data_IF_730890867516
#
_entry.id   IF_730890867516
#
_cell.length_a   1.000
_cell.length_b   1.000
_cell.length_c   1.000
_cell.angle_alpha   90.00
_cell.angle_beta   90.00
_cell.angle_gamma   90.00
#
_symmetry.space_group_name_H-M   'P 1'
#
loop_
_entity.id
_entity.type
_entity.pdbx_description
1 polymer ?
#
# COMPACT_ATOMS: atom_id res chain seq x y z
N UNK A 1 -13.03 35.20 -10.25
CA UNK A 1 -12.56 34.24 -8.69
C UNK A 1 -12.40 32.80 -8.81
N UNK A 2 -11.39 32.40 -9.01
CA UNK A 2 -11.17 30.91 -9.76
C UNK A 2 -11.54 29.95 -8.25
N UNK A 3 -12.28 29.42 -7.88
CA UNK A 3 -12.69 28.01 -6.74
C UNK A 3 -11.54 27.23 -7.47
N UNK A 4 -10.51 27.32 -6.28
CA UNK A 4 -9.67 26.09 -6.55
C UNK A 4 -10.81 25.16 -5.74
N UNK A 5 -11.57 24.05 -6.49
CA UNK A 5 -11.98 23.41 -6.26
C UNK A 5 -10.62 21.95 -5.67
N UNK A 6 -10.42 21.74 -4.45
CA UNK A 6 -9.41 21.05 -3.56
C UNK A 6 -10.17 19.27 -4.09
N UNK A 7 -9.01 19.04 -5.01
CA UNK A 7 -9.40 17.62 -5.83
C UNK A 7 -9.29 16.28 -4.69
N UNK A 8 -9.24 16.75 -3.53
CA UNK A 8 -8.55 15.38 -2.33
C UNK A 8 -10.29 15.46 -1.45
N UNK A 9 -11.11 16.49 -2.09
CA UNK A 9 -12.28 16.34 -1.13
C UNK A 9 -13.83 15.73 -2.07
N UNK A 10 -13.52 14.84 -2.52
CA UNK A 10 -14.53 14.64 -3.67
C UNK A 10 -15.19 13.18 -2.63
N UNK A 11 -16.81 13.72 -2.27
CA UNK A 11 -17.94 12.38 -1.25
C UNK A 11 -17.52 10.92 -1.86
N UNK A 12 -17.07 10.07 -1.10
CA UNK A 12 -16.90 8.78 -1.44
C UNK A 12 -17.98 8.15 -2.20
N UNK A 13 -18.97 9.08 -2.32
CA UNK A 13 -20.22 7.94 -3.28
C UNK A 13 -20.09 7.87 -4.72
N UNK A 14 -19.57 8.24 -5.12
CA UNK A 14 -19.15 8.87 -6.35
C UNK A 14 -17.64 7.41 -7.07
N UNK A 15 -17.70 6.26 -6.35
CA UNK A 15 -16.14 5.54 -6.39
C UNK A 15 -16.47 4.17 -6.17
N UNK A 16 -17.31 3.76 -6.04
CA UNK A 16 -17.91 2.20 -5.50
C UNK A 16 -16.75 1.33 -6.42
N UNK A 17 -16.72 1.33 -7.66
CA UNK A 17 -16.05 1.21 -8.32
C UNK A 17 -14.33 1.18 -8.41
N UNK A 18 -13.75 2.02 -7.85
CA UNK A 18 -12.56 3.04 -8.07
C UNK A 18 -11.56 1.76 -6.32
N UNK A 19 -12.56 1.04 -5.31
CA UNK A 19 -12.46 0.18 -4.27
C UNK A 19 -12.40 -1.33 -4.40
N UNK A 20 -13.28 -1.60 -5.65
CA UNK A 20 -13.80 -2.97 -5.94
C UNK A 20 -12.16 -3.38 -6.50
N UNK A 21 -11.33 -2.75 -6.77
CA UNK A 21 -9.91 -3.07 -7.22
C UNK A 21 -8.91 -3.05 -5.93
N UNK A 22 -9.16 -2.49 -4.85
CA UNK A 22 -8.47 -2.12 -3.66
C UNK A 22 -8.35 -2.99 -2.73
N UNK A 23 -7.63 -3.06 -2.02
CA UNK A 23 -7.82 -3.89 -0.63
C UNK A 23 -6.55 -2.63 0.46
N UNK A 24 -7.58 -3.11 1.70
CA UNK A 24 -7.05 -2.29 2.71
C UNK A 24 -5.49 -3.43 3.33
N UNK A 25 -4.76 -3.01 3.52
CA UNK A 25 -3.40 -3.62 3.56
C UNK A 25 -2.75 -3.21 5.12
N UNK A 26 -3.67 -1.42 5.55
CA UNK A 26 -2.78 -1.49 6.82
C UNK A 26 -2.82 -2.07 7.80
N UNK A 27 -3.48 -3.58 7.49
CA UNK A 27 -3.47 -4.57 8.85
C UNK A 27 -2.37 -5.25 8.46
N UNK A 28 -1.65 -5.38 7.89
CA UNK A 28 -0.04 -6.00 7.65
C UNK A 28 0.51 -5.12 8.10
N UNK A 29 0.53 -4.07 8.51
CA UNK A 29 1.95 -2.93 8.69
C UNK A 29 1.90 -2.58 10.17
N UNK A 30 3.01 -1.99 10.84
CA UNK A 30 3.37 -2.12 12.12
C UNK A 30 3.33 -0.64 12.31
N UNK A 31 2.28 0.20 12.83
CA UNK A 31 2.22 1.66 12.96
C UNK A 31 2.28 1.92 14.61
N UNK A 32 2.94 3.16 14.25
CA UNK A 32 3.49 4.19 15.28
C UNK A 32 3.55 5.78 14.69
N UNK A 33 3.40 6.72 15.86
CA UNK A 33 3.10 8.07 15.99
C UNK A 33 4.60 8.74 16.21
N UNK A 34 4.78 9.94 16.29
CA UNK A 34 5.73 10.70 16.63
C UNK A 34 5.70 10.78 18.09
N UNK A 35 4.38 11.50 18.73
CA UNK A 35 4.14 11.63 20.21
C UNK A 35 2.68 11.34 20.35
N UNK A 36 1.92 10.84 21.41
CA UNK A 36 0.64 10.47 21.56
C UNK A 36 0.28 11.05 23.21
N UNK A 37 -0.72 11.84 22.99
CA UNK A 37 -1.83 12.35 24.51
C UNK A 37 -1.93 10.36 25.14
N UNK A 38 -2.48 10.34 26.26
CA UNK A 38 -2.45 9.25 27.06
C UNK A 38 -3.89 8.78 26.73
N UNK A 39 -4.17 7.63 25.97
CA UNK A 39 -5.30 7.04 25.48
C UNK A 39 -6.44 7.60 24.26
N UNK A 40 -5.08 8.58 23.49
CA UNK A 40 -5.56 8.78 21.86
C UNK A 40 -3.96 8.45 21.45
N UNK A 41 -4.04 7.53 21.03
CA UNK A 41 -2.51 6.60 20.13
C UNK A 41 -2.95 6.32 18.92
N UNK A 42 -1.85 5.06 18.76
CA UNK A 42 -2.28 4.75 17.42
C UNK A 42 -3.39 3.38 17.03
N UNK A 43 -4.20 3.24 18.09
CA UNK A 43 -5.54 2.43 18.07
C UNK A 43 -6.20 3.19 18.00
N UNK A 44 -6.78 4.56 17.96
CA UNK A 44 -7.59 5.49 17.50
C UNK A 44 -7.58 5.77 16.34
N UNK A 45 -6.02 5.70 15.34
CA UNK A 45 -6.42 5.98 14.07
C UNK A 45 -6.94 4.79 12.94
N UNK A 46 -7.27 3.77 14.19
CA UNK A 46 -7.27 2.26 13.27
C UNK A 46 -8.72 1.47 13.90
N UNK A 47 -9.63 1.74 14.91
CA UNK A 47 -10.62 1.05 15.35
C UNK A 47 -11.54 1.55 14.77
N UNK A 48 -11.82 1.61 13.33
CA UNK A 48 -13.03 2.30 12.35
C UNK A 48 -14.10 2.68 12.77
N UNK A 49 -13.61 4.04 13.91
CA UNK A 49 -14.76 4.66 14.32
C UNK A 49 -13.99 6.05 14.37
N UNK A 50 -14.98 6.90 14.02
CA UNK A 50 -14.72 8.29 13.13
C UNK A 50 -15.06 9.70 14.55
N UNK A 51 -15.15 9.18 15.78
CA UNK A 51 -15.34 9.51 16.84
C UNK A 51 -14.40 9.63 17.62
N UNK A 52 -13.68 9.06 17.49
CA UNK A 52 -11.98 7.94 18.02
C UNK A 52 -10.98 9.11 17.31
N UNK A 53 -9.70 9.58 17.88
CA UNK A 53 -8.50 9.99 17.48
C UNK A 53 -7.71 10.00 17.82
N UNK A 54 -6.66 9.88 17.18
CA UNK A 54 -5.15 10.02 17.90
C UNK A 54 -4.76 11.37 18.04
N UNK A 55 -4.19 12.00 19.05
CA UNK A 55 -3.94 13.53 19.74
C UNK A 55 -2.51 13.25 19.52
N UNK A 56 -1.31 13.92 19.00
CA UNK A 56 -0.05 14.68 19.25
C UNK A 56 0.12 14.70 20.49
N UNK A 57 1.54 15.17 21.03
CA UNK A 57 1.70 15.77 22.07
C UNK A 57 3.11 15.95 22.24
N UNK A 58 3.97 16.75 21.14
CA UNK A 58 5.10 17.08 20.96
C UNK A 58 4.85 18.25 19.98
N UNK A 59 6.39 18.39 19.67
CA UNK A 59 7.03 19.24 18.69
C UNK A 59 6.39 19.01 17.09
N UNK A 60 6.02 20.00 16.30
CA UNK A 60 5.85 19.34 15.28
C UNK A 60 7.29 19.63 14.07
N UNK A 61 7.31 19.11 13.36
CA UNK A 61 5.79 18.26 12.30
C UNK A 61 5.49 17.18 13.46
N UNK A 62 4.24 16.31 13.03
CA UNK A 62 3.77 15.46 13.76
C UNK A 62 3.92 14.13 12.65
N UNK A 63 3.87 12.75 12.60
CA UNK A 63 4.18 11.98 12.40
C UNK A 63 3.33 11.14 12.52
N UNK A 64 2.98 9.97 11.27
CA UNK A 64 2.09 8.59 11.61
C UNK A 64 3.67 8.22 10.73
N UNK A 65 3.82 6.65 11.23
CA UNK A 65 5.15 5.62 10.96
C UNK A 65 4.30 4.28 9.97
N UNK A 66 4.23 4.23 9.23
CA UNK A 66 3.45 2.66 8.62
C UNK A 66 4.55 1.63 7.91
N UNK A 67 5.00 0.93 8.75
CA UNK A 67 5.56 -0.11 8.39
C UNK A 67 5.27 -1.45 8.25
N UNK A 68 5.24 -1.86 6.56
CA UNK A 68 5.05 -3.28 6.19
C UNK A 68 6.41 -4.08 6.53
N UNK A 69 6.17 -5.08 6.63
CA UNK A 69 7.38 -6.12 6.74
C UNK A 69 7.70 -6.51 4.90
N UNK A 70 7.54 -6.59 4.14
CA UNK A 70 7.64 -6.38 3.22
C UNK A 70 7.18 -5.49 2.17
N UNK A 71 7.99 -4.84 0.69
CA UNK A 71 7.62 -4.08 -0.27
C UNK A 71 6.21 -4.52 -0.31
N UNK A 72 5.34 -3.53 -0.19
CA UNK A 72 3.75 -3.41 -0.84
C UNK A 72 3.78 -2.22 -1.57
N UNK A 73 2.70 -2.00 -2.79
CA UNK A 73 2.37 -1.50 -3.44
C UNK A 73 1.17 -0.46 -2.61
N UNK A 74 1.26 0.70 -2.81
CA UNK A 74 0.54 1.52 -2.07
C UNK A 74 0.01 2.46 -3.38
N UNK A 75 -1.50 2.42 -3.45
CA UNK A 75 -2.59 3.07 -4.47
C UNK A 75 -2.97 4.33 -3.49
N UNK A 76 -3.80 4.39 -2.51
CA UNK A 76 -4.49 5.46 -1.91
C UNK A 76 -3.95 5.67 -0.28
N UNK A 77 -3.60 6.70 0.29
CA UNK A 77 -4.12 6.48 1.80
C UNK A 77 -5.54 7.57 2.34
N UNK A 78 -6.09 7.13 2.74
CA UNK A 78 -7.50 7.95 2.91
C UNK A 78 -6.99 8.26 4.78
N UNK A 79 -6.97 9.35 4.62
CA UNK A 79 -7.60 9.85 6.42
C UNK A 79 -8.57 10.86 6.61
N UNK A 80 -9.07 10.52 7.78
CA UNK A 80 -10.49 11.14 8.04
C UNK A 80 -10.23 12.22 8.95
N UNK A 81 -10.78 13.59 8.68
CA UNK A 81 -10.57 14.60 9.31
C UNK A 81 -11.77 15.45 9.12
N UNK A 82 -12.26 16.45 10.82
CA UNK A 82 -13.29 16.93 10.52
C UNK A 82 -12.90 18.11 11.31
N UNK A 83 -12.69 19.36 10.44
CA UNK A 83 -12.40 20.81 10.80
C UNK A 83 -13.51 21.37 11.90
N UNK A 84 -14.89 21.04 11.68
CA UNK A 84 -15.78 21.93 12.57
C UNK A 84 -15.80 20.72 14.08
N UNK A 85 -15.17 19.45 14.34
CA UNK A 85 -15.04 19.13 15.77
C UNK A 85 -13.54 19.64 16.05
N UNK A 86 -12.30 19.36 15.38
CA UNK A 86 -11.58 19.48 15.71
C UNK A 86 -10.70 21.23 15.46
N UNK A 87 -11.26 21.93 14.80
CA UNK A 87 -10.85 23.51 14.86
C UNK A 87 -8.96 23.46 14.37
N UNK A 88 -8.73 24.25 15.84
CA UNK A 88 -7.04 24.63 15.81
C UNK A 88 -6.49 23.28 15.65
N UNK A 89 -7.06 21.76 15.91
CA UNK A 89 -6.28 20.43 15.76
C UNK A 89 -6.20 19.67 14.23
N UNK A 90 -6.85 20.28 13.58
CA UNK A 90 -7.06 19.91 12.13
C UNK A 90 -5.79 20.01 11.31
N UNK A 91 -5.20 19.26 10.54
CA UNK A 91 -3.94 19.44 9.64
C UNK A 91 -4.47 20.71 8.47
N UNK A 92 -3.65 21.10 8.60
CA UNK A 92 -3.92 21.66 6.84
C UNK A 92 -2.76 21.50 6.05
N UNK A 93 -1.53 21.14 6.11
CA UNK A 93 -0.81 20.71 5.73
C UNK A 93 -0.12 19.44 5.54
N UNK A 94 -0.31 18.17 4.85
CA UNK A 94 0.28 16.73 5.13
C UNK A 94 0.79 16.24 3.68
N UNK A 95 2.47 16.05 4.01
CA UNK A 95 3.02 15.30 3.45
C UNK A 95 3.02 14.33 3.33
N UNK A 96 3.56 13.50 2.12
CA UNK A 96 3.60 11.48 2.53
C UNK A 96 5.02 11.58 1.95
N UNK A 97 5.84 10.53 3.06
CA UNK A 97 7.10 10.09 2.20
C UNK A 97 7.10 8.74 2.05
N UNK A 98 7.76 7.81 1.24
CA UNK A 98 8.35 6.80 1.30
C UNK A 98 9.37 6.63 0.78
N UNK A 99 9.65 5.07 1.37
CA UNK A 99 11.41 4.22 1.52
C UNK A 99 11.04 3.26 1.88
N UNK A 100 12.04 2.49 2.03
CA UNK A 100 12.73 1.04 2.70
C UNK A 100 12.95 1.08 4.11
N UNK A 101 13.36 1.68 4.64
CA UNK A 101 13.41 2.57 6.12
C UNK A 101 13.13 3.77 6.56
N UNK A 102 13.72 3.95 7.93
CA UNK A 102 13.49 5.79 8.51
C UNK A 102 14.71 6.77 7.77
N UNK A 103 15.47 5.99 7.36
CA UNK A 103 17.07 6.41 6.91
C UNK A 103 16.54 7.00 4.93
N UNK A 104 15.89 6.15 4.81
CA UNK A 104 15.73 6.75 2.98
C UNK A 104 14.72 7.36 2.87
N UNK A 105 13.68 8.21 3.75
CA UNK A 105 11.94 8.75 3.14
C UNK A 105 12.65 9.30 2.36
N UNK A 106 11.92 9.40 1.30
CA UNK A 106 11.86 10.14 0.33
C UNK A 106 10.72 10.57 0.02
N UNK A 107 10.40 12.34 -0.27
CA UNK A 107 9.22 13.05 -0.43
C UNK A 107 8.45 12.81 -1.48
N UNK A 108 7.06 12.54 -1.34
CA UNK A 108 6.44 11.98 -2.93
C UNK A 108 5.12 13.05 -3.14
N UNK A 109 4.64 13.39 -2.32
CA UNK A 109 3.49 14.12 -2.22
C UNK A 109 2.60 15.02 -0.94
N UNK A 110 2.34 16.62 -1.09
CA UNK A 110 1.89 17.26 -0.52
C UNK A 110 0.49 17.62 -1.30
N UNK A 111 -0.31 17.84 0.25
CA UNK A 111 -2.04 17.96 0.54
C UNK A 111 -1.84 19.41 1.54
N UNK A 112 -2.46 20.36 0.60
CA UNK A 112 -2.84 21.43 1.59
C UNK A 112 -4.25 21.65 1.84
N UNK A 113 -4.96 21.14 3.03
CA UNK A 113 -6.51 21.12 2.97
C UNK A 113 -7.28 22.93 3.75
N UNK A 114 -8.31 22.59 2.76
CA UNK A 114 -9.16 23.96 3.42
C UNK A 114 -10.07 23.03 4.31
N UNK A 115 -10.16 23.32 5.62
CA UNK A 115 -11.39 22.97 6.41
C UNK A 115 -11.91 21.55 6.18
N UNK A 116 -10.90 20.66 5.85
CA UNK A 116 -11.41 19.24 5.64
C UNK A 116 -12.85 18.57 6.35
N UNK A 117 -13.81 17.83 5.93
CA UNK A 117 -14.55 17.22 6.53
C UNK A 117 -14.76 15.97 5.70
N UNK A 118 -14.78 14.71 6.33
CA UNK A 118 -15.18 13.26 6.30
C UNK A 118 -13.47 13.02 5.76
N UNK A 119 -13.29 11.56 4.86
CA UNK A 119 -12.61 11.07 4.51
C UNK A 119 -11.62 11.97 3.04
N UNK A 120 -10.87 12.01 3.05
CA UNK A 120 -9.35 12.61 2.30
C UNK A 120 -8.61 12.13 1.74
N UNK A 121 -8.82 11.36 0.60
CA UNK A 121 -8.48 10.68 -0.28
C UNK A 121 -6.89 11.31 -1.06
N UNK A 122 -5.87 10.73 -0.54
CA UNK A 122 -4.12 11.33 -1.04
C UNK A 122 -4.29 10.16 -1.83
N UNK A 123 -4.37 9.95 -3.69
CA UNK A 123 -3.67 8.93 -4.32
C UNK A 123 -2.06 9.42 -4.47
N UNK A 124 -1.65 8.02 -4.42
CA UNK A 124 -0.34 8.11 -4.47
C UNK A 124 0.62 7.33 -6.48
N UNK A 125 -0.41 8.12 -7.11
CA UNK A 125 -0.01 8.00 -8.34
C UNK A 125 1.21 9.31 -8.46
N UNK A 126 2.46 8.79 -9.40
CA UNK A 126 3.66 9.66 -9.54
C UNK A 126 3.00 10.26 -11.28
N UNK A 127 2.78 11.83 -10.92
CA UNK A 127 2.72 12.55 -11.94
C UNK A 127 3.35 12.16 -13.37
N UNK A 128 4.77 11.97 -13.19
CA UNK A 128 5.42 11.34 -13.76
C UNK A 128 5.45 10.20 -14.58
N UNK A 129 5.14 9.43 -13.67
CA UNK A 129 4.62 7.96 -14.30
C UNK A 129 3.30 7.38 -14.43
N UNK A 130 2.78 7.56 -15.68
CA UNK A 130 1.49 7.58 -16.10
C UNK A 130 1.04 5.80 -15.93
N UNK A 131 2.21 4.93 -16.02
CA UNK A 131 2.17 3.71 -15.99
C UNK A 131 1.87 3.14 -14.99
N UNK A 132 2.20 3.72 -13.61
CA UNK A 132 2.42 3.48 -12.43
C UNK A 132 1.10 4.08 -11.32
N UNK A 133 0.35 3.44 -11.25
CA UNK A 133 -0.82 3.84 -10.17
C UNK A 133 -0.56 3.43 -8.90
N UNK A 134 0.78 3.20 -8.40
CA UNK A 134 1.12 3.14 -7.07
C UNK A 134 2.90 2.96 -6.92
N UNK A 135 3.29 2.87 -5.40
CA UNK A 135 4.18 3.40 -5.10
C UNK A 135 4.59 2.28 -4.36
N UNK A 136 5.94 1.76 -4.66
CA UNK A 136 6.61 0.27 -4.10
C UNK A 136 7.15 1.09 -2.53
N UNK A 137 6.55 0.57 -1.38
CA UNK A 137 7.39 0.81 -0.38
C UNK A 137 7.05 -0.48 0.41
N UNK A 138 8.17 -0.19 1.63
CA UNK A 138 7.83 -0.94 2.90
C UNK A 138 7.42 -0.13 4.44
N UNK A 139 8.54 1.32 4.07
CA UNK A 139 7.86 2.27 4.34
C UNK A 139 7.07 3.53 4.38
N UNK A 140 6.03 3.82 4.50
CA UNK A 140 5.20 4.95 4.52
C UNK A 140 5.28 5.87 5.69
N UNK A 141 6.00 7.30 5.86
CA UNK A 141 5.69 8.04 6.41
C UNK A 141 4.07 9.26 5.99
N UNK A 142 3.35 9.63 6.90
CA UNK A 142 2.25 10.44 6.80
C UNK A 142 2.85 11.94 7.77
N UNK A 143 3.27 13.03 7.18
CA UNK A 143 3.70 14.11 8.11
C UNK A 143 2.97 15.36 8.17
N UNK A 144 2.29 15.89 9.32
CA UNK A 144 1.83 16.67 9.20
C UNK A 144 2.46 17.92 9.59
N UNK A 145 2.75 18.52 8.95
CA UNK A 145 3.87 19.98 9.32
C UNK A 145 2.84 20.66 9.48
N UNK A 146 1.66 21.08 9.70
CA UNK A 146 0.67 22.52 9.93
C UNK A 146 -0.44 21.97 10.38
N UNK A 147 -0.99 22.87 11.35
CA UNK A 147 -2.80 22.59 11.46
C UNK A 147 -3.28 23.89 10.97
N UNK A 148 -4.46 24.23 11.08
CA UNK A 148 -5.59 25.01 10.72
C UNK A 148 -5.06 26.08 12.29
N UNK A 149 -5.09 27.05 12.16
CA UNK A 149 -5.49 28.24 13.24
C UNK A 149 -4.03 27.96 13.89
N UNK A 150 -2.68 27.59 13.32
CA UNK A 150 -1.54 27.46 13.85
C UNK A 150 -1.98 26.84 15.59
N UNK A 151 -2.55 25.47 15.17
CA UNK A 151 -2.66 24.52 16.09
C UNK A 151 -1.17 23.83 16.34
N UNK A 152 -0.75 23.65 17.50
CA UNK A 152 -0.04 23.09 17.83
C UNK A 152 -0.13 21.46 17.85
N UNK A 153 -1.14 20.91 18.77
CA UNK A 153 -1.11 19.17 18.17
C UNK A 153 -2.36 18.91 17.20
N UNK A 154 -2.31 18.05 16.86
CA UNK A 154 -3.03 17.33 15.45
C UNK A 154 -4.06 16.77 16.27
N UNK A 155 -5.13 16.28 15.77
CA UNK A 155 -6.82 15.49 15.80
C UNK A 155 -6.26 14.57 14.50
N UNK A 156 -6.36 13.04 14.10
CA UNK A 156 -6.41 12.54 13.13
C UNK A 156 -7.47 11.12 13.60
N UNK A 157 -8.25 11.16 12.77
CA UNK A 157 -9.65 9.98 13.22
C UNK A 157 -9.50 8.56 12.64
N UNK A 158 -8.91 8.36 11.65
CA UNK A 158 -8.93 6.91 10.91
C UNK A 158 -7.82 7.14 10.08
N UNK A 159 -7.03 6.41 9.43
CA UNK A 159 -6.12 6.45 8.38
C UNK A 159 -6.31 5.21 7.61
N UNK A 160 -6.44 4.40 6.57
CA UNK A 160 -6.79 3.46 5.85
C UNK A 160 -5.52 3.54 4.33
N UNK A 161 -5.00 2.42 4.58
CA UNK A 161 -3.87 2.57 3.31
C UNK A 161 -4.67 0.89 2.52
N UNK A 162 -4.60 1.36 0.80
CA UNK A 162 -5.38 0.64 -0.23
C UNK A 162 -3.93 0.46 -0.95
N UNK A 163 -3.81 -0.94 -1.47
CA UNK A 163 -3.17 -1.25 -2.49
C UNK A 163 -3.65 -1.67 -3.35
N UNK A 164 -3.26 -2.32 -4.78
CA UNK A 164 -4.08 -2.95 -5.74
C UNK A 164 -4.41 -4.44 -5.22
N UNK A 165 -5.55 -5.18 -5.44
CA UNK A 165 -5.57 -6.41 -5.21
C UNK A 165 -4.52 -6.92 -6.68
N UNK A 166 -3.63 -7.88 -5.85
CA UNK A 166 -2.89 -8.43 -6.66
C UNK A 166 -3.80 -9.92 -7.42
N UNK A 167 -4.11 -9.72 -8.37
CA UNK A 167 -5.23 -10.85 -9.27
C UNK A 167 -3.65 -11.41 -9.32
N UNK A 168 -3.58 -12.60 -9.33
CA UNK A 168 -3.05 -13.79 -9.26
C UNK A 168 -3.21 -13.90 -10.88
N UNK A 169 -2.05 -13.45 -11.55
CA UNK A 169 -2.62 -14.01 -13.34
C UNK A 169 -2.02 -15.00 -13.09
N UNK A 170 -3.18 -16.20 -13.17
CA UNK A 170 -2.49 -17.64 -13.14
C UNK A 170 -1.80 -18.55 -13.86
N UNK A 171 -0.61 -18.38 -13.35
CA UNK A 171 0.51 -18.99 -14.82
C UNK A 171 -0.22 -20.07 -15.54
N UNK A 172 -0.45 -20.13 -16.36
CA UNK A 172 -0.48 -21.35 -17.49
C UNK A 172 -2.41 -21.12 -18.29
N UNK A 173 -1.45 -20.56 -19.37
CA UNK A 173 -2.39 -20.72 -20.77
C UNK A 173 -1.68 -20.09 -21.66
N UNK A 174 -1.69 -20.97 -22.56
CA UNK A 174 -1.31 -20.11 -23.99
C UNK A 174 -2.33 -20.34 -24.95
N UNK A 175 -2.82 -19.28 -25.14
CA UNK A 175 -4.21 -19.52 -25.96
C UNK A 175 -3.34 -19.26 -27.40
N UNK A 176 -3.20 -20.40 -27.78
CA UNK A 176 -3.12 -20.86 -29.28
C UNK A 176 -4.46 -19.72 -30.05
N UNK A 177 -4.60 -19.11 -30.49
CA UNK A 177 -5.41 -18.05 -31.12
C UNK A 177 -5.95 -19.03 -32.58
N UNK A 178 -7.03 -19.78 -32.56
CA UNK A 178 -7.21 -20.62 -33.46
C UNK A 178 -8.77 -20.09 -34.04
N UNK A 179 -9.01 -20.13 -35.11
CA UNK A 179 -9.91 -19.56 -36.29
C UNK A 179 -11.35 -19.61 -35.97
N UNK A 180 -11.42 -17.84 -36.65
CA UNK A 180 -12.86 -17.36 -37.54
C UNK A 180 -12.99 -17.43 -38.80
N UNK A 181 -14.16 -18.70 -38.92
CA UNK A 181 -14.50 -18.80 -40.52
C UNK A 181 -15.17 -17.89 -40.55
N UNK A 182 -14.87 -17.22 -41.75
CA UNK A 182 -15.92 -15.91 -42.48
C UNK A 182 -15.40 -15.87 -44.18
N UNK A 183 -16.30 -16.30 -44.46
CA UNK A 183 -16.60 -16.16 -46.11
C UNK A 183 -16.78 -15.48 -46.67
N UNK A 184 -16.29 -15.20 -47.73
CA UNK A 184 -16.36 -13.60 -49.02
C UNK A 184 -15.29 -13.24 -49.93
N UNK A 185 -15.95 -13.98 -50.63
CA UNK A 185 -14.16 -14.27 -52.01
C UNK A 185 -14.61 -12.67 -52.80
N UNK A 186 -13.65 -12.68 -53.49
CA UNK A 186 -13.24 -12.15 -55.15
C UNK A 186 -12.07 -12.44 -55.94
N UNK A 187 -11.75 -12.93 -57.17
CA UNK A 187 -10.61 -11.75 -57.39
C UNK A 187 -9.36 -12.74 -58.03
N UNK A 188 -8.91 -13.24 -58.74
CA UNK A 188 -8.20 -13.30 -60.07
C UNK A 188 -6.77 -13.15 -59.72
N UNK A 189 -5.84 -14.27 -60.14
CA UNK A 189 -4.08 -14.25 -60.29
C UNK A 189 -3.55 -15.51 -60.83
N UNK A 190 -3.15 -15.22 -62.24
CA UNK A 190 -2.93 -16.34 -62.40
C UNK A 190 -1.35 -16.90 -62.82
N UNK A 191 -0.66 -17.64 -62.59
CA UNK A 191 0.99 -18.10 -63.29
C UNK A 191 1.75 -18.56 -62.52
N UNK A 192 2.08 -19.57 -62.65
CA UNK A 192 3.45 -20.42 -62.54
C UNK A 192 3.97 -21.66 -61.81
N UNK A 193 4.17 -22.51 -62.65
CA UNK A 193 5.06 -23.72 -62.39
C UNK A 193 6.05 -23.88 -62.25
N UNK A 194 6.93 -24.95 -61.73
CA UNK A 194 7.94 -24.97 -61.56
C UNK A 194 9.00 -25.55 -60.44
N UNK A 195 9.39 -26.45 -60.23
CA UNK A 195 10.42 -27.19 -59.48
C UNK A 195 10.63 -27.99 -58.12
N UNK A 196 11.14 -29.51 -58.54
CA UNK A 196 11.20 -30.52 -57.86
C UNK A 196 12.35 -29.96 -57.26
N UNK A 197 12.55 -30.15 -55.75
CA UNK A 197 13.83 -29.86 -55.31
C UNK A 197 13.88 -30.97 -54.02
N UNK A 198 14.73 -32.28 -54.13
CA UNK A 198 14.61 -33.24 -53.28
C UNK A 198 15.84 -32.61 -51.75
N UNK A 199 15.50 -32.96 -50.70
CA UNK A 199 16.12 -32.33 -49.59
C UNK A 199 15.45 -33.13 -48.28
N UNK A 200 17.17 -34.03 -47.67
CA UNK A 200 16.97 -35.00 -47.07
C UNK A 200 17.03 -34.58 -45.25
N UNK A 201 16.38 -35.16 -44.44
CA UNK A 201 16.84 -35.20 -42.85
C UNK A 201 16.60 -34.21 -42.17
N UNK A 202 15.98 -34.28 -41.10
CA UNK A 202 16.67 -35.52 -39.62
C UNK A 202 15.07 -35.21 -38.79
N UNK A 203 15.10 -36.90 -38.18
CA UNK A 203 13.90 -37.24 -37.39
C UNK A 203 14.18 -36.64 -36.17
N UNK A 204 13.35 -36.32 -35.15
CA UNK A 204 12.79 -36.28 -33.93
C UNK A 204 14.25 -36.68 -32.78
N UNK A 205 14.75 -36.10 -31.53
CA UNK A 205 14.70 -37.47 -30.20
C UNK A 205 14.40 -36.00 -29.25
N UNK A 206 13.14 -36.55 -28.32
CA UNK A 206 13.07 -35.55 -27.32
C UNK A 206 13.39 -36.82 -25.85
N UNK A 207 14.48 -36.28 -25.03
CA UNK A 207 15.08 -36.68 -23.67
C UNK A 207 14.49 -36.29 -22.92
N UNK A 208 13.64 -36.78 -22.05
CA UNK A 208 13.10 -37.04 -20.66
C UNK A 208 14.46 -37.94 -20.26
N UNK A 209 15.01 -37.39 -18.61
CA UNK A 209 15.30 -38.86 -18.21
C UNK A 209 15.29 -38.41 -16.40
N UNK A 210 14.52 -39.14 -16.05
CA UNK A 210 13.98 -39.32 -14.18
C UNK A 210 15.20 -39.25 -13.60
N UNK A 211 14.81 -38.38 -11.94
CA UNK A 211 15.19 -39.07 -10.94
C UNK A 211 14.52 -38.39 -10.13
N UNK A 212 13.63 -38.97 -9.35
CA UNK A 212 13.26 -39.15 -7.68
C UNK A 212 13.74 -39.80 -6.85
N UNK A 213 14.58 -39.39 -5.84
CA UNK A 213 15.02 -39.83 -4.31
C UNK A 213 13.85 -39.52 -3.55
N UNK A 214 13.12 -40.18 -2.60
CA UNK A 214 12.53 -40.18 -1.49
C UNK A 214 13.68 -40.24 -0.21
N UNK A 215 13.54 -39.84 1.27
CA UNK A 215 13.38 -40.26 2.02
C UNK A 215 12.44 -39.32 3.48
N UNK A 216 11.48 -40.03 3.34
CA UNK A 216 10.78 -39.93 5.43
C UNK A 216 11.98 -40.41 6.17
N UNK A 217 11.63 -39.67 7.37
CA UNK A 217 11.89 -40.73 8.53
C UNK A 217 10.86 -39.90 9.69
N UNK A 218 9.85 -40.69 10.00
CA UNK A 218 9.24 -40.48 11.20
C UNK A 218 9.15 -41.23 12.32
N UNK A 219 9.37 -41.02 13.60
CA UNK A 219 8.78 -41.68 14.62
C UNK A 219 9.56 -41.45 15.98
N UNK A 220 8.55 -40.87 16.68
CA UNK A 220 8.01 -40.64 17.91
C UNK A 220 8.91 -40.77 18.96
N UNK A 221 7.71 -39.06 19.76
CA UNK A 221 7.68 -39.24 21.34
C UNK A 221 8.71 -39.79 22.38
N UNK A 222 8.35 -38.52 23.51
CA UNK A 222 8.68 -38.42 24.77
C UNK A 222 8.77 -37.21 25.54
N UNK A 223 7.57 -37.07 26.62
CA UNK A 223 7.64 -35.90 27.69
C UNK A 223 8.42 -36.47 28.63
N UNK A 224 9.10 -35.07 29.53
CA UNK A 224 8.76 -34.88 30.64
C UNK A 224 9.75 -33.62 31.41
N UNK A 225 9.04 -32.60 31.65
CA UNK A 225 9.31 -31.82 33.07
C UNK A 225 10.47 -30.90 33.47
N UNK A 226 10.08 -29.55 33.51
CA UNK A 226 10.33 -28.89 33.98
C UNK A 226 11.68 -27.83 34.32
N UNK A 227 10.92 -26.14 34.39
CA UNK A 227 11.69 -25.14 35.55
C UNK A 227 12.80 -24.30 35.21
N UNK A 228 11.83 -23.36 36.02
CA UNK A 228 12.79 -21.99 35.77
C UNK A 228 12.03 -20.39 34.92
N UNK A 229 11.35 -19.49 35.16
CA UNK A 229 11.65 -18.60 36.50
C UNK A 229 13.01 -17.65 35.80
N UNK A 230 12.99 -16.78 35.39
CA UNK A 230 12.41 -15.43 36.39
C UNK A 230 12.43 -14.05 34.91
N UNK A 231 11.89 -12.77 35.52
CA UNK A 231 12.22 -11.92 35.57
C UNK A 231 12.18 -10.78 34.40
N UNK A 232 11.23 -9.88 33.73
CA UNK A 232 11.50 -8.45 33.81
C UNK A 232 12.12 -7.47 32.41
N UNK A 233 11.62 -7.60 31.63
CA UNK A 233 11.93 -6.35 31.01
C UNK A 233 10.63 -5.13 30.77
N UNK A 234 11.16 -4.74 31.27
CA UNK A 234 10.61 -2.97 31.63
C UNK A 234 11.41 -2.09 31.28
N UNK A 235 11.87 -1.18 30.23
CA UNK A 235 12.76 -0.61 30.03
C UNK A 235 11.76 0.35 29.98
N UNK A 236 12.10 1.75 31.16
CA UNK A 236 11.87 2.54 31.93
C UNK A 236 12.38 3.86 30.91
N UNK A 237 11.74 4.73 29.69
CA UNK A 237 12.53 5.99 29.57
C UNK A 237 12.42 7.19 30.84
N UNK A 238 14.09 6.75 30.86
CA UNK A 238 13.82 8.49 32.25
C UNK A 238 13.73 9.86 31.88
N UNK A 239 13.54 11.06 32.43
CA UNK A 239 12.72 12.10 31.97
C UNK A 239 14.52 12.45 31.66
N UNK A 240 14.60 13.56 30.98
CA UNK A 240 15.59 14.27 30.79
C UNK A 240 15.34 15.71 30.97
N UNK A 241 14.20 16.32 32.10
CA UNK A 241 14.40 17.49 32.63
C UNK A 241 15.87 18.70 32.94
N UNK A 242 16.53 19.20 32.20
CA UNK A 242 17.15 20.47 33.14
C UNK A 242 17.43 21.30 32.07
N UNK A 243 17.17 22.86 32.15
CA UNK A 243 17.87 24.26 31.79
C UNK A 243 18.58 24.37 31.08
N UNK A 244 18.59 25.05 29.80
CA UNK A 244 18.49 26.95 29.59
C UNK A 244 17.72 26.93 28.56
#
# INVERSE_FOLDING_TARGET
MIQNVNHYQQPIDASFATYSSMIEIGKYAVWSVSTAKQGNGVEQLRDDNCETFWQSDGPQPHYINIQFHKVLSVQDVLIYLDYKKDESYTPQTISIRCGTSFHDLTHVKTVELEEPVGYICINMNDEKDQVSNCIRCNMLQIVISQNHLNGRDTHVRQVKVYGPIELKASSGAGVVAGVVAGVGGSGTGVGGIGGIGVGRTSAMTNHNNSSLVSNNDILNGGTVASSMIDSSNTIQFSMFSTLR
#
